data_IF_448493411866
#
_entry.id   IF_448493411866
#
_cell.length_a   1.000
_cell.length_b   1.000
_cell.length_c   1.000
_cell.angle_alpha   90.00
_cell.angle_beta   90.00
_cell.angle_gamma   90.00
#
_symmetry.space_group_name_H-M   'P 1'
#
loop_
_entity.id
_entity.type
_entity.pdbx_description
1 polymer ?
2 non-polymer ?
3 non-polymer ?
4 water ?
#
# COMPACT_ATOMS: atom_id res chain seq x y z
N UNK A 1 -16.06 -7.58 -13.52
CA UNK A 1 -15.89 -7.25 -12.11
C UNK A 1 -15.75 -5.76 -12.02
N UNK A 2 -15.99 -5.30 -10.81
CA UNK A 2 -15.94 -3.90 -10.53
C UNK A 2 -14.99 -3.67 -9.38
N UNK A 3 -14.23 -2.59 -9.49
CA UNK A 3 -13.30 -2.21 -8.45
C UNK A 3 -13.22 -0.70 -8.33
N UNK A 4 -13.40 -0.20 -7.11
CA UNK A 4 -13.22 1.23 -6.82
C UNK A 4 -11.70 1.62 -6.92
N UNK A 5 -11.41 2.75 -7.54
CA UNK A 5 -10.06 3.23 -7.62
C UNK A 5 -9.44 3.40 -6.24
N UNK A 6 -8.09 3.21 -6.15
CA UNK A 6 -7.36 3.13 -4.87
C UNK A 6 -7.64 1.88 -4.03
N UNK A 7 -8.18 0.82 -4.63
CA UNK A 7 -8.42 -0.39 -3.93
C UNK A 7 -7.76 -1.55 -4.62
N UNK A 8 -7.51 -2.59 -3.82
CA UNK A 8 -6.98 -3.84 -4.29
C UNK A 8 -8.06 -4.88 -4.25
N UNK A 9 -7.82 -5.88 -5.08
CA UNK A 9 -8.67 -7.00 -5.30
C UNK A 9 -7.83 -8.28 -5.44
N UNK A 10 -8.24 -9.31 -4.73
CA UNK A 10 -7.71 -10.67 -4.84
C UNK A 10 -8.38 -11.49 -5.93
N UNK A 11 -7.67 -11.80 -7.01
CA UNK A 11 -8.25 -12.57 -8.08
C UNK A 11 -7.98 -14.04 -7.85
N UNK A 12 -8.94 -14.88 -8.22
CA UNK A 12 -8.85 -16.33 -8.05
C UNK A 12 -8.86 -17.05 -9.38
N UNK A 13 -7.97 -18.00 -9.57
CA UNK A 13 -7.88 -18.71 -10.83
C UNK A 13 -7.56 -20.16 -10.61
N UNK A 14 -7.93 -21.03 -11.55
CA UNK A 14 -7.53 -22.45 -11.46
C UNK A 14 -6.04 -22.57 -11.59
N UNK A 15 -5.46 -23.43 -10.74
CA UNK A 15 -4.02 -23.72 -10.77
C UNK A 15 -3.53 -24.60 -11.95
N UNK A 16 -4.30 -25.63 -12.28
CA UNK A 16 -3.93 -26.68 -13.23
C UNK A 16 -3.65 -26.06 -14.59
N UNK A 17 -2.44 -26.26 -15.09
CA UNK A 17 -2.07 -25.85 -16.46
C UNK A 17 -1.90 -24.35 -16.69
N UNK A 18 -1.91 -23.59 -15.60
CA UNK A 18 -1.76 -22.15 -15.66
C UNK A 18 -0.32 -21.77 -16.01
N UNK A 19 -0.12 -20.87 -16.96
CA UNK A 19 1.26 -20.49 -17.38
C UNK A 19 1.61 -19.08 -16.99
N UNK A 20 0.77 -18.11 -17.32
CA UNK A 20 0.99 -16.77 -16.82
C UNK A 20 -0.24 -15.90 -16.85
N UNK A 21 -0.12 -14.72 -16.25
CA UNK A 21 -1.18 -13.76 -16.06
C UNK A 21 -0.64 -12.41 -16.54
N UNK A 22 -1.30 -11.78 -17.51
CA UNK A 22 -0.74 -10.59 -18.12
C UNK A 22 -1.67 -9.43 -18.17
N UNK A 23 -1.10 -8.24 -18.20
CA UNK A 23 -1.84 -6.98 -18.38
C UNK A 23 -1.00 -6.15 -19.34
N UNK A 24 -1.32 -6.20 -20.63
CA UNK A 24 -0.41 -5.72 -21.65
C UNK A 24 0.98 -6.36 -21.49
N UNK A 25 2.02 -5.55 -21.70
CA UNK A 25 3.41 -5.77 -21.21
C UNK A 25 3.58 -6.66 -19.99
N UNK A 26 2.94 -6.20 -18.93
CA UNK A 26 3.32 -6.49 -17.55
C UNK A 26 2.78 -7.88 -17.08
N UNK A 27 3.70 -8.78 -16.68
CA UNK A 27 3.33 -10.01 -15.95
C UNK A 27 2.82 -9.74 -14.55
N UNK A 28 1.83 -10.49 -14.09
CA UNK A 28 1.42 -10.38 -12.73
C UNK A 28 1.76 -11.67 -12.01
N UNK A 29 2.51 -11.56 -10.90
CA UNK A 29 2.88 -12.73 -10.10
C UNK A 29 1.67 -13.40 -9.51
N UNK A 30 1.78 -14.68 -9.19
CA UNK A 30 0.74 -15.41 -8.53
C UNK A 30 1.25 -16.14 -7.32
N UNK A 31 0.37 -16.46 -6.37
CA UNK A 31 0.69 -17.25 -5.21
C UNK A 31 -0.46 -18.24 -4.89
N UNK A 32 -0.19 -19.22 -4.05
CA UNK A 32 -1.18 -20.25 -3.70
C UNK A 32 -2.28 -19.66 -2.92
N UNK A 33 -3.47 -20.23 -3.14
CA UNK A 33 -4.60 -20.04 -2.26
C UNK A 33 -4.37 -20.95 -1.10
N UNK A 34 -4.43 -20.43 0.11
CA UNK A 34 -3.96 -21.17 1.30
C UNK A 34 -4.89 -22.27 1.83
N UNK A 35 -6.12 -22.30 1.35
CA UNK A 35 -7.14 -23.21 1.83
C UNK A 35 -7.57 -24.19 0.73
N UNK A 36 -7.82 -23.69 -0.47
CA UNK A 36 -8.09 -24.51 -1.63
C UNK A 36 -6.84 -24.84 -2.49
N UNK A 37 -6.41 -26.10 -2.55
CA UNK A 37 -5.23 -26.55 -3.34
C UNK A 37 -5.39 -26.47 -4.87
N UNK A 38 -6.58 -26.25 -5.37
CA UNK A 38 -6.80 -26.18 -6.80
C UNK A 38 -6.79 -24.76 -7.36
N UNK A 39 -6.55 -23.79 -6.48
CA UNK A 39 -6.66 -22.38 -6.87
C UNK A 39 -5.34 -21.63 -6.70
N UNK A 40 -5.16 -20.59 -7.48
CA UNK A 40 -4.12 -19.63 -7.16
C UNK A 40 -4.72 -18.23 -7.05
N UNK A 41 -3.94 -17.29 -6.48
CA UNK A 41 -4.33 -15.90 -6.31
C UNK A 41 -3.37 -14.94 -6.97
N UNK A 42 -3.90 -13.76 -7.27
CA UNK A 42 -3.12 -12.66 -7.69
C UNK A 42 -3.76 -11.43 -7.12
N UNK A 43 -2.96 -10.35 -6.93
CA UNK A 43 -3.43 -9.10 -6.40
C UNK A 43 -3.46 -8.08 -7.51
N UNK A 44 -4.59 -7.43 -7.69
CA UNK A 44 -4.71 -6.43 -8.71
C UNK A 44 -5.22 -5.16 -8.05
N UNK A 45 -4.61 -4.03 -8.42
CA UNK A 45 -4.81 -2.73 -7.75
C UNK A 45 -5.01 -1.62 -8.77
N UNK A 46 -5.98 -0.78 -8.53
CA UNK A 46 -6.11 0.42 -9.37
C UNK A 46 -5.47 1.62 -8.67
N UNK A 47 -4.70 2.42 -9.41
CA UNK A 47 -4.29 3.66 -8.81
C UNK A 47 -5.50 4.57 -8.51
N UNK A 48 -5.37 5.41 -7.50
CA UNK A 48 -6.29 6.45 -7.18
C UNK A 48 -6.34 7.51 -8.27
N UNK A 49 -5.20 8.13 -8.56
CA UNK A 49 -5.05 9.18 -9.58
C UNK A 49 -4.96 8.58 -10.97
N UNK A 50 -5.77 9.08 -11.87
CA UNK A 50 -5.66 8.79 -13.28
C UNK A 50 -5.64 7.30 -13.65
N UNK A 51 -6.65 6.55 -13.19
CA UNK A 51 -6.76 5.16 -13.60
C UNK A 51 -7.49 4.98 -14.93
N UNK A 52 -7.21 3.87 -15.63
CA UNK A 52 -7.99 3.60 -16.85
C UNK A 52 -9.46 3.47 -16.52
N UNK A 53 -10.31 3.56 -17.53
CA UNK A 53 -11.76 3.27 -17.36
C UNK A 53 -12.06 1.76 -17.22
N UNK A 54 -11.29 0.92 -17.90
CA UNK A 54 -11.52 -0.51 -17.84
C UNK A 54 -10.18 -1.19 -17.97
N UNK A 55 -10.11 -2.42 -17.53
CA UNK A 55 -8.89 -3.15 -17.62
C UNK A 55 -9.21 -4.56 -18.10
N UNK A 56 -8.34 -5.07 -18.96
CA UNK A 56 -8.48 -6.41 -19.53
C UNK A 56 -7.22 -7.18 -19.19
N UNK A 57 -7.35 -8.19 -18.34
CA UNK A 57 -6.24 -9.09 -17.99
C UNK A 57 -6.39 -10.36 -18.78
N UNK A 58 -5.26 -11.04 -19.04
CA UNK A 58 -5.32 -12.37 -19.66
C UNK A 58 -4.54 -13.47 -18.95
N UNK A 59 -5.21 -14.55 -18.67
CA UNK A 59 -4.56 -15.68 -18.04
C UNK A 59 -4.33 -16.76 -19.09
N UNK A 60 -3.07 -17.13 -19.29
CA UNK A 60 -2.72 -18.08 -20.31
C UNK A 60 -2.50 -19.43 -19.69
N UNK A 61 -3.30 -20.40 -20.17
CA UNK A 61 -3.20 -21.80 -19.81
C UNK A 61 -2.50 -22.56 -20.94
N UNK A 62 -2.14 -23.81 -20.74
CA UNK A 62 -1.55 -24.62 -21.83
C UNK A 62 -2.52 -24.80 -23.01
N UNK A 63 -3.75 -25.11 -22.65
CA UNK A 63 -4.85 -25.35 -23.58
C UNK A 63 -5.57 -24.10 -24.07
N UNK A 64 -5.73 -23.10 -23.21
CA UNK A 64 -6.49 -21.93 -23.59
C UNK A 64 -6.19 -20.69 -22.77
N UNK A 65 -6.86 -19.60 -23.15
CA UNK A 65 -6.75 -18.35 -22.47
C UNK A 65 -8.10 -17.87 -21.89
N UNK A 66 -8.03 -17.14 -20.76
CA UNK A 66 -9.19 -16.62 -20.07
C UNK A 66 -9.03 -15.11 -19.91
N UNK A 67 -9.93 -14.34 -20.51
CA UNK A 67 -10.00 -12.88 -20.36
C UNK A 67 -10.76 -12.44 -19.10
N UNK A 68 -10.17 -11.49 -18.34
CA UNK A 68 -10.86 -10.88 -17.18
C UNK A 68 -11.08 -9.40 -17.39
N UNK A 69 -12.32 -8.95 -17.34
CA UNK A 69 -12.57 -7.51 -17.49
C UNK A 69 -12.88 -6.90 -16.12
N UNK A 70 -12.30 -5.74 -15.88
CA UNK A 70 -12.53 -5.09 -14.62
C UNK A 70 -12.89 -3.66 -14.93
N UNK A 71 -14.04 -3.21 -14.42
CA UNK A 71 -14.45 -1.83 -14.60
C UNK A 71 -14.03 -1.03 -13.37
N UNK A 72 -13.45 0.14 -13.60
CA UNK A 72 -13.09 1.07 -12.54
C UNK A 72 -14.32 1.82 -12.01
N UNK A 73 -14.63 1.77 -10.71
CA UNK A 73 -15.59 2.70 -10.13
C UNK A 73 -14.92 3.91 -9.47
N UNK A 74 -15.59 5.06 -9.50
CA UNK A 74 -15.17 6.27 -8.73
C UNK A 74 -15.29 6.20 -7.21
N UNK A 75 -16.20 5.39 -6.70
CA UNK A 75 -16.39 5.30 -5.24
C UNK A 75 -17.06 6.53 -4.66
N UNK A 76 -17.10 6.62 -3.35
CA UNK A 76 -17.70 7.76 -2.70
C UNK A 76 -16.74 8.42 -1.74
N UNK A 77 -15.65 8.98 -2.25
CA UNK A 77 -14.56 9.51 -1.39
C UNK A 77 -14.84 10.97 -1.09
N UNK A 78 -14.49 11.47 0.08
CA UNK A 78 -14.63 12.92 0.33
C UNK A 78 -13.66 13.70 -0.53
N UNK A 79 -14.10 14.82 -1.06
CA UNK A 79 -13.29 15.62 -1.97
C UNK A 79 -13.60 17.10 -1.77
N UNK A 80 -12.59 17.95 -1.84
CA UNK A 80 -12.81 19.38 -1.75
C UNK A 80 -12.17 20.02 -2.98
N UNK A 81 -12.79 21.10 -3.48
CA UNK A 81 -12.29 21.81 -4.69
C UNK A 81 -11.10 22.61 -4.23
N UNK A 82 -9.99 22.53 -4.96
CA UNK A 82 -8.81 23.32 -4.63
C UNK A 82 -9.08 24.68 -5.24
N UNK A 83 -8.65 25.72 -4.56
CA UNK A 83 -8.90 27.09 -5.02
C UNK A 83 -7.72 27.73 -5.73
N UNK A 84 -6.52 27.57 -5.20
CA UNK A 84 -5.38 28.26 -5.78
C UNK A 84 -5.03 27.71 -7.15
N UNK A 85 -4.52 26.48 -7.15
CA UNK A 85 -3.92 25.79 -8.31
C UNK A 85 -2.53 25.30 -7.89
N UNK A 86 -2.10 24.19 -8.48
CA UNK A 86 -0.78 23.63 -8.19
C UNK A 86 0.35 24.62 -8.48
N UNK A 87 0.15 25.45 -9.50
CA UNK A 87 1.23 26.26 -10.07
C UNK A 87 2.36 25.24 -10.26
N UNK A 88 3.44 25.40 -9.50
CA UNK A 88 4.40 24.33 -9.24
C UNK A 88 5.22 24.84 -8.05
N UNK A 89 5.62 23.92 -7.17
CA UNK A 89 6.39 24.27 -6.00
C UNK A 89 7.86 24.34 -6.43
N UNK A 90 8.58 25.39 -6.03
CA UNK A 90 10.00 25.54 -6.37
C UNK A 90 10.89 25.35 -5.12
N UNK A 91 11.18 24.10 -4.69
CA UNK A 91 12.02 24.05 -3.48
C UNK A 91 13.49 24.33 -3.79
N UNK A 92 14.32 24.62 -2.78
CA UNK A 92 15.80 24.71 -3.01
C UNK A 92 16.43 23.38 -3.51
N UNK A 93 17.55 23.45 -4.26
CA UNK A 93 18.22 22.26 -4.79
C UNK A 93 18.42 21.21 -3.72
N UNK A 94 18.84 21.61 -2.53
CA UNK A 94 19.22 20.63 -1.55
C UNK A 94 18.03 19.67 -1.16
N UNK A 95 16.83 20.23 -1.03
CA UNK A 95 15.63 19.46 -0.84
C UNK A 95 15.22 18.62 -2.06
N UNK A 96 15.25 19.19 -3.25
CA UNK A 96 14.94 18.43 -4.47
C UNK A 96 15.86 17.22 -4.66
N UNK A 97 17.14 17.36 -4.31
CA UNK A 97 18.07 16.26 -4.42
C UNK A 97 17.66 15.15 -3.41
N UNK A 98 17.41 15.56 -2.18
CA UNK A 98 17.04 14.65 -1.13
C UNK A 98 15.74 13.89 -1.45
N UNK A 99 14.70 14.60 -1.87
CA UNK A 99 13.46 13.99 -2.33
C UNK A 99 13.66 13.00 -3.49
N UNK A 100 14.41 13.40 -4.50
CA UNK A 100 14.62 12.53 -5.65
C UNK A 100 15.40 11.27 -5.27
N UNK A 101 16.40 11.40 -4.41
CA UNK A 101 17.15 10.26 -3.95
C UNK A 101 16.25 9.28 -3.13
N UNK A 102 15.37 9.83 -2.27
CA UNK A 102 14.49 9.01 -1.42
C UNK A 102 13.41 8.29 -2.24
N UNK A 103 12.88 8.96 -3.23
CA UNK A 103 12.01 8.38 -4.24
C UNK A 103 12.60 7.15 -4.97
N UNK A 104 13.82 7.25 -5.46
CA UNK A 104 14.56 6.16 -6.11
C UNK A 104 14.73 4.99 -5.14
N UNK A 105 15.22 5.29 -3.96
CA UNK A 105 15.36 4.26 -2.96
C UNK A 105 14.00 3.54 -2.70
N UNK A 106 12.91 4.27 -2.69
CA UNK A 106 11.64 3.68 -2.47
C UNK A 106 11.14 2.83 -3.68
N UNK A 107 11.23 3.35 -4.87
CA UNK A 107 10.84 2.56 -6.02
C UNK A 107 11.62 1.25 -6.18
N UNK A 108 12.90 1.23 -5.85
CA UNK A 108 13.67 0.02 -5.96
C UNK A 108 13.09 -1.05 -5.02
N UNK A 109 12.73 -0.63 -3.81
CA UNK A 109 12.14 -1.52 -2.81
C UNK A 109 10.75 -1.95 -3.22
N UNK A 110 9.92 -1.01 -3.69
CA UNK A 110 8.55 -1.33 -4.02
C UNK A 110 8.39 -2.16 -5.26
N UNK A 111 9.48 -2.42 -5.95
CA UNK A 111 9.39 -3.27 -7.11
C UNK A 111 10.34 -4.43 -6.93
N UNK A 112 10.73 -4.70 -5.70
CA UNK A 112 11.17 -6.02 -5.32
C UNK A 112 9.94 -6.89 -5.05
N UNK A 113 9.89 -8.06 -5.66
CA UNK A 113 8.80 -8.98 -5.41
C UNK A 113 9.41 -10.16 -4.70
N UNK A 114 9.04 -10.35 -3.44
CA UNK A 114 9.46 -11.50 -2.66
C UNK A 114 8.43 -12.61 -2.86
N UNK A 115 8.81 -13.71 -3.54
CA UNK A 115 7.80 -14.69 -3.91
C UNK A 115 7.50 -15.73 -2.87
N UNK A 116 7.50 -15.36 -1.58
CA UNK A 116 7.01 -16.23 -0.52
C UNK A 116 6.37 -15.35 0.55
N UNK A 117 5.56 -15.97 1.42
CA UNK A 117 4.90 -15.26 2.52
C UNK A 117 5.88 -14.99 3.62
N UNK A 118 6.02 -13.75 4.06
CA UNK A 118 6.83 -13.51 5.28
C UNK A 118 5.90 -13.17 6.41
N UNK A 119 4.60 -13.14 6.13
CA UNK A 119 3.59 -12.88 7.14
C UNK A 119 3.21 -14.12 7.95
N UNK A 120 2.39 -13.92 8.98
CA UNK A 120 1.95 -14.95 9.87
C UNK A 120 0.46 -14.74 10.23
N UNK A 121 -0.40 -15.36 9.43
CA UNK A 121 -1.83 -15.10 9.56
C UNK A 121 -2.28 -13.71 9.18
N UNK A 122 -3.32 -13.25 9.89
CA UNK A 122 -4.01 -12.02 9.60
C UNK A 122 -3.20 -10.76 9.99
N UNK A 123 -3.46 -9.65 9.33
CA UNK A 123 -2.95 -8.36 9.81
C UNK A 123 -3.71 -7.91 11.06
N UNK A 124 -2.98 -7.33 11.99
CA UNK A 124 -3.57 -6.51 13.03
C UNK A 124 -3.31 -5.05 12.78
N UNK A 125 -4.12 -4.21 13.38
CA UNK A 125 -3.87 -2.78 13.37
C UNK A 125 -2.65 -2.46 14.22
N UNK A 126 -1.91 -1.43 13.84
CA UNK A 126 -0.68 -1.04 14.49
C UNK A 126 -0.85 -0.38 15.85
N UNK A 127 -2.01 0.14 16.13
CA UNK A 127 -2.36 0.44 17.53
C UNK A 127 -3.87 0.50 17.70
N UNK A 128 -4.31 0.36 18.95
CA UNK A 128 -5.70 0.27 19.29
C UNK A 128 -6.43 1.56 19.42
N UNK A 129 -6.45 2.33 18.37
CA UNK A 129 -6.94 3.67 18.50
C UNK A 129 -8.01 3.81 17.39
N UNK A 130 -8.33 5.03 16.98
CA UNK A 130 -9.34 5.32 15.99
C UNK A 130 -8.81 6.23 14.88
N UNK A 131 -9.46 6.19 13.72
CA UNK A 131 -9.07 6.93 12.52
C UNK A 131 -9.44 8.41 12.57
N UNK A 132 -8.47 9.30 12.40
CA UNK A 132 -8.76 10.74 12.47
C UNK A 132 -8.84 11.35 11.10
N UNK A 133 -8.29 10.67 10.09
CA UNK A 133 -8.32 11.11 8.69
C UNK A 133 -8.25 9.93 7.77
N UNK A 134 -9.22 9.81 6.90
CA UNK A 134 -9.42 8.62 6.06
C UNK A 134 -8.57 8.55 4.79
N UNK A 135 -8.38 7.33 4.28
CA UNK A 135 -7.81 7.14 2.96
C UNK A 135 -8.68 7.79 1.87
N UNK A 136 -8.08 8.37 0.85
CA UNK A 136 -8.85 8.81 -0.29
C UNK A 136 -9.39 10.23 -0.34
N UNK A 137 -9.35 10.98 0.77
CA UNK A 137 -9.63 12.45 0.77
C UNK A 137 -8.91 13.16 -0.35
N UNK A 138 -9.62 13.83 -1.22
CA UNK A 138 -8.94 14.37 -2.40
C UNK A 138 -8.99 15.90 -2.46
N UNK A 139 -8.04 16.46 -3.17
CA UNK A 139 -8.15 17.83 -3.62
C UNK A 139 -8.21 17.89 -5.18
N UNK A 140 -9.22 18.60 -5.70
CA UNK A 140 -9.50 18.63 -7.16
C UNK A 140 -9.48 20.05 -7.74
N UNK A 141 -8.76 20.28 -8.83
CA UNK A 141 -9.15 21.38 -9.72
C UNK A 141 -9.51 20.85 -11.10
N UNK A 142 -10.68 21.30 -11.58
CA UNK A 142 -11.27 20.85 -12.84
C UNK A 142 -11.74 19.44 -12.69
N UNK A 143 -12.28 19.12 -11.52
CA UNK A 143 -12.63 17.72 -11.21
C UNK A 143 -11.60 16.78 -11.85
N UNK A 144 -10.33 17.09 -11.61
CA UNK A 144 -9.23 16.18 -11.81
C UNK A 144 -8.47 16.21 -10.48
N UNK A 145 -7.92 15.07 -10.11
CA UNK A 145 -7.33 14.93 -8.80
C UNK A 145 -5.90 15.52 -8.75
N UNK A 146 -5.71 16.53 -7.91
CA UNK A 146 -4.39 17.10 -7.69
C UNK A 146 -3.60 16.37 -6.60
N UNK A 147 -4.27 16.01 -5.52
CA UNK A 147 -3.59 15.25 -4.47
C UNK A 147 -4.61 14.47 -3.66
N UNK A 148 -4.12 13.53 -2.88
CA UNK A 148 -5.01 12.68 -2.11
C UNK A 148 -4.29 12.06 -0.92
N UNK A 149 -5.04 11.75 0.11
CA UNK A 149 -4.49 11.09 1.24
C UNK A 149 -4.29 9.59 0.91
N UNK A 150 -3.05 9.15 0.90
CA UNK A 150 -2.69 7.87 0.33
C UNK A 150 -2.55 6.82 1.44
N UNK A 151 -2.91 7.18 2.67
CA UNK A 151 -2.95 6.25 3.78
C UNK A 151 -4.05 6.67 4.74
N UNK A 152 -4.01 6.14 5.94
CA UNK A 152 -5.05 6.48 6.92
C UNK A 152 -4.39 6.92 8.22
N UNK A 153 -4.93 7.92 8.92
CA UNK A 153 -4.29 8.37 10.15
C UNK A 153 -5.05 7.92 11.34
N UNK A 154 -4.30 7.49 12.34
CA UNK A 154 -4.83 7.05 13.62
C UNK A 154 -4.42 8.07 14.67
N UNK A 155 -5.31 8.37 15.57
CA UNK A 155 -4.98 9.26 16.64
C UNK A 155 -3.96 8.65 17.59
N UNK A 156 -3.01 9.51 17.94
CA UNK A 156 -1.89 9.17 18.83
C UNK A 156 -1.19 10.44 19.33
N UNK A 157 -1.12 10.54 20.65
CA UNK A 157 -0.25 11.51 21.28
C UNK A 157 1.19 11.08 20.98
N UNK A 158 2.09 12.03 20.96
CA UNK A 158 3.49 11.79 20.79
C UNK A 158 3.94 10.79 21.84
N UNK A 159 4.68 9.75 21.43
CA UNK A 159 5.16 8.71 22.31
C UNK A 159 4.28 7.47 22.39
N UNK A 160 3.17 7.40 21.63
CA UNK A 160 2.32 6.19 21.68
C UNK A 160 3.04 5.02 21.00
N UNK A 161 3.21 3.89 21.71
CA UNK A 161 3.87 2.72 21.12
C UNK A 161 3.11 2.17 19.92
N UNK A 162 3.87 1.77 18.91
CA UNK A 162 3.37 1.34 17.61
C UNK A 162 3.89 -0.05 17.29
N UNK A 163 3.00 -0.92 16.81
CA UNK A 163 3.31 -2.33 16.63
C UNK A 163 3.15 -2.76 15.19
N UNK A 164 4.06 -3.63 14.71
CA UNK A 164 3.96 -4.21 13.35
C UNK A 164 2.60 -4.92 13.14
N UNK A 165 1.96 -4.56 12.03
CA UNK A 165 0.68 -5.12 11.66
C UNK A 165 0.76 -6.61 11.26
N UNK A 166 1.93 -7.03 10.78
CA UNK A 166 2.20 -8.44 10.48
C UNK A 166 3.73 -8.67 10.45
N UNK A 167 4.15 -9.93 10.47
CA UNK A 167 5.59 -10.30 10.31
C UNK A 167 6.15 -9.93 8.96
N UNK A 168 7.45 -9.72 8.90
CA UNK A 168 8.15 -9.46 7.63
C UNK A 168 9.56 -9.02 7.92
N UNK A 169 10.16 -8.32 6.95
CA UNK A 169 11.47 -7.84 7.02
C UNK A 169 11.44 -6.31 6.86
N UNK A 170 12.16 -5.59 7.73
CA UNK A 170 12.19 -4.15 7.63
C UNK A 170 13.00 -3.74 6.43
N UNK A 171 12.46 -2.86 5.58
CA UNK A 171 13.30 -2.32 4.49
C UNK A 171 13.72 -0.84 4.55
N UNK A 172 12.98 -0.05 5.32
CA UNK A 172 13.29 1.34 5.49
C UNK A 172 13.09 1.63 6.93
N UNK A 173 14.01 2.42 7.48
CA UNK A 173 13.98 2.75 8.91
C UNK A 173 14.76 4.02 9.16
N UNK A 174 14.27 5.14 8.63
CA UNK A 174 14.98 6.41 8.76
C UNK A 174 14.15 7.63 8.46
N UNK A 175 14.70 8.80 8.79
CA UNK A 175 14.10 10.07 8.50
C UNK A 175 14.08 10.34 6.99
N UNK A 176 12.92 10.63 6.46
CA UNK A 176 12.77 10.94 5.05
C UNK A 176 11.99 12.24 4.96
N UNK A 177 12.14 12.93 3.83
CA UNK A 177 11.49 14.21 3.63
C UNK A 177 10.02 14.29 4.02
N UNK A 178 9.06 13.73 3.32
CA UNK A 178 7.68 14.18 3.79
C UNK A 178 7.12 13.29 4.93
N UNK A 179 7.64 12.07 4.98
CA UNK A 179 7.19 11.01 5.84
C UNK A 179 7.71 11.08 7.27
N UNK A 180 8.77 11.85 7.48
CA UNK A 180 9.32 11.94 8.85
C UNK A 180 10.08 10.67 9.12
N UNK A 181 10.26 10.32 10.38
CA UNK A 181 10.78 8.99 10.70
C UNK A 181 9.80 7.89 10.19
N UNK A 182 10.30 7.07 9.24
CA UNK A 182 9.54 6.08 8.51
C UNK A 182 10.01 4.67 8.79
N UNK A 183 9.10 3.72 8.94
CA UNK A 183 9.41 2.31 8.86
C UNK A 183 8.52 1.72 7.76
N UNK A 184 9.13 0.92 6.89
CA UNK A 184 8.41 0.15 5.89
C UNK A 184 8.83 -1.28 6.02
N UNK A 185 7.85 -2.19 5.91
CA UNK A 185 8.07 -3.63 6.11
C UNK A 185 7.59 -4.42 4.93
N UNK A 186 8.38 -5.41 4.50
CA UNK A 186 8.01 -6.31 3.36
C UNK A 186 7.33 -7.53 3.93
N UNK A 187 6.11 -7.81 3.49
CA UNK A 187 5.36 -8.95 4.03
C UNK A 187 5.34 -10.16 3.09
N UNK A 188 5.95 -9.97 1.94
CA UNK A 188 5.93 -10.97 0.90
C UNK A 188 4.91 -10.63 -0.15
N UNK A 189 5.11 -11.19 -1.34
CA UNK A 189 4.20 -11.10 -2.43
C UNK A 189 3.92 -9.65 -2.78
N UNK A 190 4.87 -8.79 -2.56
CA UNK A 190 4.73 -7.40 -2.99
C UNK A 190 3.84 -6.52 -2.12
N UNK A 191 3.47 -7.02 -0.95
CA UNK A 191 2.72 -6.30 0.06
C UNK A 191 3.65 -5.58 1.06
N UNK A 192 3.57 -4.26 1.12
CA UNK A 192 4.36 -3.50 2.11
C UNK A 192 3.47 -2.70 3.04
N UNK A 193 3.76 -2.70 4.35
CA UNK A 193 3.14 -1.77 5.29
C UNK A 193 4.09 -0.62 5.67
N UNK A 194 3.49 0.52 5.99
CA UNK A 194 4.16 1.81 6.12
C UNK A 194 3.70 2.52 7.38
N UNK A 195 4.68 3.06 8.13
CA UNK A 195 4.44 3.71 9.43
C UNK A 195 5.22 5.01 9.43
N UNK A 196 4.52 6.13 9.36
CA UNK A 196 5.15 7.41 9.22
C UNK A 196 4.93 8.34 10.40
N UNK A 197 5.82 9.35 10.47
CA UNK A 197 5.81 10.44 11.45
C UNK A 197 6.22 10.07 12.86
N UNK A 198 6.95 8.98 12.99
CA UNK A 198 7.35 8.51 14.28
C UNK A 198 8.30 9.49 15.00
N UNK A 199 8.28 9.45 16.32
CA UNK A 199 9.24 10.20 17.12
C UNK A 199 10.43 9.36 17.44
N UNK A 200 10.24 8.04 17.41
CA UNK A 200 11.34 7.11 17.66
C UNK A 200 11.27 5.83 16.83
N UNK A 201 12.42 5.39 16.30
CA UNK A 201 12.49 4.14 15.56
C UNK A 201 13.19 3.02 16.34
N UNK A 202 12.57 1.86 16.49
CA UNK A 202 13.17 0.79 17.33
C UNK A 202 13.62 -0.45 16.54
N UNK A 203 13.75 -0.33 15.23
CA UNK A 203 14.11 -1.44 14.35
C UNK A 203 15.18 -0.94 13.38
N UNK A 204 15.77 -1.87 12.67
CA UNK A 204 16.92 -1.67 11.84
C UNK A 204 16.62 -2.25 10.47
N UNK A 205 17.16 -1.63 9.44
CA UNK A 205 17.07 -2.22 8.10
C UNK A 205 17.57 -3.69 8.03
N UNK A 206 16.77 -4.56 7.40
CA UNK A 206 17.08 -5.97 7.29
C UNK A 206 16.62 -6.86 8.42
N UNK A 207 16.08 -6.29 9.45
CA UNK A 207 15.57 -7.05 10.58
C UNK A 207 14.24 -7.81 10.29
N UNK A 208 14.10 -8.99 10.91
CA UNK A 208 12.93 -9.85 10.87
C UNK A 208 12.10 -9.46 12.07
N UNK A 209 10.89 -9.02 11.82
CA UNK A 209 10.03 -8.45 12.86
C UNK A 209 8.78 -9.35 12.91
N UNK A 210 8.34 -9.73 14.09
CA UNK A 210 7.16 -10.56 14.25
C UNK A 210 5.95 -9.61 14.43
N UNK A 211 4.76 -10.06 14.02
CA UNK A 211 3.48 -9.40 14.27
C UNK A 211 3.27 -9.05 15.75
N UNK A 212 2.76 -7.87 16.02
CA UNK A 212 2.69 -7.33 17.37
C UNK A 212 3.97 -6.86 18.08
N UNK A 213 5.09 -6.93 17.39
CA UNK A 213 6.32 -6.50 17.96
C UNK A 213 6.45 -4.99 17.76
N UNK A 214 7.08 -4.33 18.72
CA UNK A 214 7.19 -2.90 18.79
C UNK A 214 8.11 -2.41 17.68
N UNK A 215 7.73 -1.38 16.93
CA UNK A 215 8.61 -0.83 15.89
C UNK A 215 9.04 0.63 16.09
N UNK A 216 8.40 1.31 17.03
CA UNK A 216 8.71 2.69 17.33
C UNK A 216 7.66 3.30 18.23
N UNK A 217 7.79 4.60 18.43
CA UNK A 217 6.80 5.40 19.10
C UNK A 217 6.31 6.46 18.13
N UNK A 218 5.02 6.79 18.22
CA UNK A 218 4.42 7.77 17.32
C UNK A 218 4.99 9.15 17.61
N UNK A 219 4.99 10.03 16.62
CA UNK A 219 5.31 11.41 16.85
C UNK A 219 4.65 12.36 15.90
N UNK A 220 5.36 13.43 15.56
CA UNK A 220 4.88 14.39 14.56
C UNK A 220 5.93 14.75 13.51
N UNK A 221 6.97 13.93 13.38
CA UNK A 221 8.09 14.22 12.41
C UNK A 221 7.56 14.23 11.04
N UNK A 222 7.90 15.25 10.30
CA UNK A 222 7.46 15.39 8.90
C UNK A 222 6.07 15.97 8.77
N UNK A 223 5.42 16.22 9.91
CA UNK A 223 3.98 16.61 9.93
C UNK A 223 3.76 18.06 10.37
N UNK A 224 2.80 18.72 9.76
CA UNK A 224 2.53 20.14 10.03
C UNK A 224 1.45 20.25 11.09
N UNK A 225 0.47 19.38 10.98
CA UNK A 225 -0.82 19.56 11.65
C UNK A 225 -0.95 18.73 12.92
N UNK A 226 0.14 18.44 13.59
CA UNK A 226 0.07 17.88 14.93
C UNK A 226 0.42 16.40 14.98
N UNK A 227 0.54 15.85 16.16
CA UNK A 227 0.90 14.44 16.21
C UNK A 227 -0.19 13.45 15.72
N UNK A 228 0.22 12.34 15.13
CA UNK A 228 -0.67 11.29 14.60
C UNK A 228 0.18 10.18 14.00
N UNK A 229 -0.37 8.97 13.85
CA UNK A 229 0.26 7.87 13.08
C UNK A 229 -0.35 7.74 11.72
N UNK A 230 0.47 7.86 10.69
CA UNK A 230 0.02 7.56 9.29
C UNK A 230 0.40 6.14 8.93
N UNK A 231 -0.60 5.31 8.68
CA UNK A 231 -0.40 3.92 8.27
C UNK A 231 -0.81 3.71 6.79
N UNK A 232 0.07 3.07 6.03
CA UNK A 232 -0.19 2.80 4.62
C UNK A 232 0.07 1.36 4.24
N UNK A 233 -0.53 0.96 3.13
CA UNK A 233 -0.30 -0.35 2.51
C UNK A 233 -0.08 -0.16 1.05
N UNK A 234 1.01 -0.72 0.53
CA UNK A 234 1.27 -0.73 -0.89
C UNK A 234 1.20 -2.19 -1.31
N UNK A 235 0.42 -2.44 -2.36
CA UNK A 235 0.22 -3.79 -2.89
C UNK A 235 -0.21 -3.74 -4.33
N UNK A 236 0.18 -4.74 -5.10
CA UNK A 236 0.04 -4.72 -6.57
C UNK A 236 0.70 -3.50 -7.19
N UNK A 237 1.77 -3.01 -6.56
CA UNK A 237 2.51 -1.82 -7.01
C UNK A 237 1.87 -0.48 -6.76
N UNK A 238 0.75 -0.42 -6.03
CA UNK A 238 0.12 0.86 -5.76
C UNK A 238 -0.24 1.06 -4.30
N UNK A 239 -0.38 2.31 -3.86
CA UNK A 239 -0.93 2.62 -2.57
C UNK A 239 -2.42 2.27 -2.60
N UNK A 240 -2.93 1.49 -1.64
CA UNK A 240 -4.33 1.13 -1.62
C UNK A 240 -4.96 1.38 -0.26
N UNK A 241 -6.30 1.37 -0.24
CA UNK A 241 -7.04 1.61 0.96
C UNK A 241 -6.65 0.59 2.00
N UNK A 242 -5.99 1.02 3.09
CA UNK A 242 -5.43 0.02 4.01
C UNK A 242 -6.44 -0.81 4.75
N UNK A 243 -7.53 -0.22 5.25
CA UNK A 243 -8.52 -1.03 6.02
C UNK A 243 -9.31 -1.97 5.08
N UNK A 244 -9.55 -1.52 3.84
CA UNK A 244 -10.17 -2.35 2.85
C UNK A 244 -9.30 -3.60 2.50
N UNK A 245 -8.01 -3.37 2.31
CA UNK A 245 -7.07 -4.43 1.96
C UNK A 245 -6.95 -5.37 3.14
N UNK A 246 -6.86 -4.81 4.34
CA UNK A 246 -6.72 -5.68 5.53
C UNK A 246 -7.95 -6.60 5.68
N UNK A 247 -9.14 -6.09 5.43
CA UNK A 247 -10.27 -6.97 5.60
C UNK A 247 -10.36 -8.03 4.51
N UNK A 248 -9.98 -7.67 3.29
CA UNK A 248 -9.91 -8.70 2.23
C UNK A 248 -8.79 -9.76 2.38
N UNK A 249 -7.59 -9.33 2.79
CA UNK A 249 -6.48 -10.23 3.05
C UNK A 249 -6.84 -11.21 4.18
N UNK A 250 -7.44 -10.71 5.26
CA UNK A 250 -7.73 -11.53 6.44
C UNK A 250 -8.82 -12.56 6.19
N UNK A 251 -9.81 -12.19 5.38
CA UNK A 251 -10.85 -13.12 4.96
C UNK A 251 -10.24 -14.36 4.30
N UNK A 252 -9.07 -14.23 3.70
CA UNK A 252 -8.38 -15.34 3.07
C UNK A 252 -7.31 -16.00 3.95
N UNK A 253 -6.51 -15.23 4.65
CA UNK A 253 -5.36 -15.82 5.30
C UNK A 253 -5.49 -15.96 6.83
N UNK A 254 -6.68 -15.73 7.40
CA UNK A 254 -6.82 -15.85 8.86
C UNK A 254 -6.52 -17.31 9.21
N UNK A 255 -5.57 -17.59 10.09
CA UNK A 255 -5.13 -18.97 10.35
C UNK A 255 -6.25 -19.82 10.97
#
# INVERSE_FOLDING_TARGET
MELIKGQALFLELDKKDFLSLKNNDKNIPTFAHPKNQEKILAIFSLPYKNPPQNTKLIAFYKDKKEEIFIKTLEGNYKSEKLQVENKKIFPPKTIQERIAKELKEANAIYSSYTPKALFNGAFNIPLNSFITSDFGKARTFNEKVASYHSGTDFRAATGTPIYAANSGVVKIAKDRYFAGNSVVIDHGFGIYSQYYHLSKIDVKVGQKIKKGELIGLSGASGRVSGPALHFGILAGGKQVDPLDFVSKFNAIFQL
#
